data_IF_453969622155
#
_entry.id   IF_453969622155
#
_cell.length_a   1.000
_cell.length_b   1.000
_cell.length_c   1.000
_cell.angle_alpha   90.00
_cell.angle_beta   90.00
_cell.angle_gamma   90.00
#
_symmetry.space_group_name_H-M   'P 1'
#
loop_
_entity.id
_entity.type
_entity.pdbx_description
1 polymer ?
#
# COMPACT_ATOMS: atom_id res chain seq x y z
N UNK A 1 3.64 22.60 13.75
CA UNK A 1 2.35 22.84 14.88
C UNK A 1 1.84 21.55 15.24
N UNK A 2 1.50 20.56 14.74
CA UNK A 2 0.26 18.97 14.85
C UNK A 2 1.46 18.39 15.28
N UNK A 3 2.30 18.23 14.70
CA UNK A 3 3.56 17.38 14.56
C UNK A 3 4.51 17.76 15.73
N UNK A 4 5.04 18.97 16.64
CA UNK A 4 4.83 19.66 17.60
C UNK A 4 4.24 19.14 18.75
N UNK A 5 2.71 19.09 18.33
CA UNK A 5 2.07 18.50 19.67
C UNK A 5 2.16 17.31 19.89
N UNK A 6 2.14 16.53 18.47
CA UNK A 6 2.23 15.00 19.05
C UNK A 6 3.63 14.94 19.47
N UNK A 7 4.86 15.38 19.22
CA UNK A 7 6.18 14.93 19.74
C UNK A 7 6.08 15.47 21.01
N UNK A 8 4.68 15.97 21.88
CA UNK A 8 5.27 16.47 23.20
C UNK A 8 4.42 15.46 23.94
N UNK A 9 2.90 14.76 23.41
CA UNK A 9 2.15 13.71 23.74
C UNK A 9 2.82 12.52 23.87
N UNK A 10 3.14 11.82 23.30
CA UNK A 10 3.54 10.47 22.78
C UNK A 10 5.41 10.58 22.96
N UNK A 11 5.56 9.35 23.67
CA UNK A 11 7.15 8.79 23.54
C UNK A 11 7.53 9.07 22.20
N UNK A 12 9.03 9.17 22.31
CA UNK A 12 10.20 9.58 21.35
C UNK A 12 10.07 8.81 20.67
N UNK A 13 10.10 8.74 18.86
CA UNK A 13 10.70 7.53 18.17
C UNK A 13 12.10 7.63 18.76
N UNK A 14 12.68 6.35 18.90
CA UNK A 14 13.78 5.50 18.87
C UNK A 14 14.17 4.44 18.29
N UNK A 15 15.04 4.92 17.34
CA UNK A 15 15.92 3.58 16.39
C UNK A 15 16.66 2.57 17.09
N UNK A 16 16.64 1.33 16.51
CA UNK A 16 17.60 0.31 16.83
C UNK A 16 18.99 1.02 16.56
N UNK A 17 20.18 0.86 17.37
CA UNK A 17 21.52 1.44 17.08
C UNK A 17 22.56 0.51 16.99
N UNK A 18 21.68 -0.92 17.35
CA UNK A 18 22.81 -2.01 16.27
C UNK A 18 22.20 -3.10 16.05
N UNK A 19 22.98 -4.10 15.12
CA UNK A 19 22.18 -4.92 14.57
C UNK A 19 21.43 -5.72 16.00
N UNK A 20 21.73 -6.29 17.05
CA UNK A 20 20.87 -7.00 17.89
C UNK A 20 19.65 -6.38 18.18
N UNK A 21 19.63 -4.92 18.16
CA UNK A 21 18.31 -4.01 18.39
C UNK A 21 17.60 -4.34 17.50
N UNK A 22 18.09 -4.13 16.37
CA UNK A 22 16.75 -4.25 14.61
C UNK A 22 16.97 -5.70 14.57
N UNK A 23 17.39 -6.85 14.82
CA UNK A 23 16.69 -7.93 15.16
C UNK A 23 15.87 -8.50 15.50
N UNK A 24 15.96 -8.11 16.97
CA UNK A 24 14.87 -8.13 17.82
C UNK A 24 13.64 -7.33 17.19
N UNK A 25 13.96 -6.71 16.53
CA UNK A 25 12.72 -5.42 16.02
C UNK A 25 12.14 -6.18 14.86
N UNK A 26 12.71 -6.40 14.10
CA UNK A 26 12.21 -7.49 13.03
C UNK A 26 11.61 -7.96 13.58
N UNK A 27 12.32 -9.18 13.81
CA UNK A 27 11.54 -10.56 14.58
C UNK A 27 10.07 -10.49 15.39
N UNK A 28 10.37 -9.50 16.45
CA UNK A 28 9.23 -9.58 16.81
C UNK A 28 8.33 -8.36 15.88
N UNK A 29 8.09 -7.92 15.06
CA UNK A 29 7.51 -7.36 14.16
C UNK A 29 6.61 -8.52 13.06
N UNK A 30 7.80 -9.49 12.68
CA UNK A 30 7.23 -10.83 12.52
C UNK A 30 5.97 -11.42 13.06
N UNK A 31 6.91 -11.56 14.09
CA UNK A 31 5.42 -12.32 15.28
C UNK A 31 4.35 -11.68 15.25
N UNK A 32 4.22 -10.11 16.05
CA UNK A 32 2.93 -9.78 15.86
C UNK A 32 2.16 -9.79 14.69
N UNK A 33 2.92 -9.23 13.68
CA UNK A 33 2.00 -9.52 12.22
C UNK A 33 1.49 -10.99 11.94
N UNK A 34 2.07 -12.15 12.07
CA UNK A 34 1.58 -13.73 11.65
C UNK A 34 0.64 -13.67 12.77
N UNK A 35 1.04 -13.17 14.17
CA UNK A 35 -0.19 -13.62 15.46
C UNK A 35 -1.13 -12.89 15.12
N UNK A 36 -1.24 -11.57 14.73
CA UNK A 36 -2.71 -10.33 14.57
C UNK A 36 -3.45 -11.02 13.28
N UNK A 37 -2.48 -11.63 12.33
CA UNK A 37 -3.10 -12.30 11.00
C UNK A 37 -4.44 -13.63 11.77
N UNK A 38 -3.80 -14.24 12.67
CA UNK A 38 -4.18 -15.50 13.15
C UNK A 38 -5.28 -15.17 14.27
N UNK A 39 -5.33 -14.43 14.87
CA UNK A 39 -6.00 -13.97 15.96
C UNK A 39 -7.24 -12.99 15.40
N UNK A 40 -7.35 -12.15 14.54
CA UNK A 40 -8.20 -11.26 13.93
C UNK A 40 -8.91 -11.72 12.63
N UNK A 41 -8.71 -13.02 12.17
CA UNK A 41 -8.68 -14.70 11.24
C UNK A 41 -9.21 -13.29 9.99
N UNK A 42 -8.26 -12.45 9.51
CA UNK A 42 -7.84 -11.80 8.41
C UNK A 42 -7.92 -12.40 6.64
N UNK A 43 -7.55 -13.34 7.04
CA UNK A 43 -7.31 -14.26 5.67
C UNK A 43 -6.83 -15.43 6.38
N UNK A 44 -6.98 -16.66 5.32
CA UNK A 44 -6.20 -18.41 5.51
C UNK A 44 -4.97 -17.72 5.39
N UNK A 45 -4.12 -17.97 6.62
CA UNK A 45 -2.43 -18.03 6.46
C UNK A 45 -2.20 -19.15 5.88
N UNK A 46 -1.67 -18.94 4.80
CA UNK A 46 -0.75 -19.49 4.09
C UNK A 46 0.94 -19.95 4.91
N UNK A 47 1.55 -21.42 4.83
CA UNK A 47 2.54 -21.74 5.22
C UNK A 47 3.46 -20.92 4.37
N UNK A 48 3.71 -20.40 3.53
CA UNK A 48 4.46 -19.74 2.52
C UNK A 48 4.43 -18.12 3.21
N UNK A 49 3.80 -17.56 3.99
CA UNK A 49 3.53 -15.93 4.17
C UNK A 49 4.90 -15.91 5.31
N UNK A 50 4.76 -16.82 6.46
CA UNK A 50 5.74 -16.05 7.10
C UNK A 50 7.57 -16.56 6.52
N UNK A 51 7.72 -17.41 5.53
CA UNK A 51 8.58 -17.47 5.45
C UNK A 51 8.94 -16.56 4.30
N UNK A 52 7.70 -15.96 3.87
CA UNK A 52 8.28 -14.71 2.80
C UNK A 52 8.42 -13.36 3.08
N UNK A 53 7.90 -13.28 4.30
CA UNK A 53 7.87 -12.83 5.49
C UNK A 53 9.49 -11.92 6.25
N UNK A 54 9.92 -13.49 6.33
CA UNK A 54 11.14 -13.17 6.79
C UNK A 54 12.32 -13.73 6.01
N UNK A 55 12.36 -13.84 4.35
CA UNK A 55 13.29 -13.13 3.76
C UNK A 55 13.49 -11.56 3.51
N UNK A 56 12.28 -10.86 3.36
CA UNK A 56 12.50 -9.72 3.30
C UNK A 56 12.59 -8.95 4.69
N UNK A 57 12.92 -9.16 5.55
CA UNK A 57 13.56 -8.46 7.08
C UNK A 57 14.09 -7.30 7.00
N UNK A 58 15.46 -7.45 6.17
CA UNK A 58 16.58 -6.56 5.90
C UNK A 58 17.78 -6.61 6.97
N UNK A 59 17.99 -5.60 7.24
CA UNK A 59 19.75 -6.16 8.23
C UNK A 59 19.44 -4.38 8.85
N UNK A 60 20.02 -4.59 9.85
CA UNK A 60 20.67 -3.12 10.63
C UNK A 60 21.55 -2.72 9.49
N UNK A 61 21.24 -1.28 9.28
CA UNK A 61 21.98 0.09 8.50
C UNK A 61 22.05 0.96 9.59
N UNK A 62 23.53 1.42 9.52
CA UNK A 62 24.07 2.88 10.12
C UNK A 62 22.97 3.76 10.14
N UNK A 63 23.12 4.74 10.84
CA UNK A 63 21.83 5.76 10.35
C UNK A 63 22.34 6.66 9.70
N UNK A 64 23.66 7.08 9.32
CA UNK A 64 23.70 7.84 8.21
C UNK A 64 23.72 7.34 6.46
N UNK A 65 23.62 5.71 6.81
CA UNK A 65 23.06 5.46 5.43
C UNK A 65 21.79 5.17 5.43
N UNK A 66 21.28 5.43 6.32
CA UNK A 66 19.25 5.06 5.66
C UNK A 66 19.09 5.75 5.10
N UNK A 67 17.88 4.94 4.17
CA UNK A 67 16.89 5.80 3.35
C UNK A 67 15.77 5.84 3.93
N UNK A 68 14.97 6.08 3.12
CA UNK A 68 13.40 6.63 3.81
C UNK A 68 13.03 5.29 4.40
N UNK A 69 13.05 4.18 3.93
CA UNK A 69 12.30 2.73 4.44
C UNK A 69 13.49 2.13 5.50
N UNK A 70 14.50 2.24 5.32
CA UNK A 70 15.27 2.06 6.53
C UNK A 70 15.34 3.00 7.40
N UNK A 71 14.98 4.33 7.76
CA UNK A 71 14.89 5.22 8.61
C UNK A 71 13.39 4.26 8.78
N UNK A 72 12.39 4.71 8.38
CA UNK A 72 10.89 4.12 9.28
C UNK A 72 10.96 2.80 9.53
N UNK A 73 11.79 1.73 9.34
CA UNK A 73 12.31 0.26 10.05
C UNK A 73 12.73 0.14 11.16
N UNK A 74 13.84 1.10 11.10
CA UNK A 74 14.47 1.13 12.52
C UNK A 74 13.99 1.78 13.85
N UNK A 75 12.80 2.60 13.22
CA UNK A 75 11.78 2.92 14.37
C UNK A 75 11.03 1.73 15.04
N UNK A 76 10.46 1.24 13.91
CA UNK A 76 9.25 0.07 14.04
C UNK A 76 9.20 -0.50 12.65
N UNK A 77 9.35 -1.93 11.94
CA UNK A 77 9.71 -2.72 11.21
C UNK A 77 8.03 -2.81 10.57
N UNK A 78 7.52 -3.43 11.68
CA UNK A 78 6.12 -3.53 11.36
C UNK A 78 5.14 -2.84 10.54
N UNK A 79 4.90 -1.47 10.22
CA UNK A 79 4.42 -0.81 9.42
C UNK A 79 5.55 -0.96 7.81
N UNK A 80 6.34 -1.24 7.74
CA UNK A 80 7.17 -1.32 6.45
C UNK A 80 6.57 -3.30 6.23
N UNK A 81 6.90 -3.86 6.67
CA UNK A 81 6.49 -5.43 7.26
C UNK A 81 5.30 -5.48 6.40
N UNK A 82 4.09 -4.85 6.95
CA UNK A 82 2.73 -4.96 6.36
C UNK A 82 2.65 -4.88 4.74
N UNK A 83 3.35 -3.89 3.96
CA UNK A 83 3.33 -3.64 2.75
C UNK A 83 4.21 -5.14 2.01
N UNK A 84 4.94 -5.50 2.81
CA UNK A 84 5.08 -7.18 2.42
C UNK A 84 3.99 -8.08 2.07
N UNK A 85 2.84 -7.80 2.18
CA UNK A 85 1.75 -8.74 1.66
C UNK A 85 2.27 -8.95 0.03
N UNK A 86 2.84 -7.78 -0.51
CA UNK A 86 3.07 -8.41 -1.95
C UNK A 86 3.67 -9.81 -2.33
N UNK A 87 4.62 -10.35 -1.38
CA UNK A 87 5.36 -11.11 -0.77
C UNK A 87 4.62 -12.41 -0.71
N UNK A 88 3.84 -12.08 0.10
CA UNK A 88 3.06 -13.17 0.24
C UNK A 88 2.19 -13.60 -1.39
N UNK A 89 1.54 -12.69 -2.30
CA UNK A 89 1.14 -12.20 -3.41
C UNK A 89 2.55 -13.55 -4.28
N UNK A 90 3.45 -13.19 -4.65
CA UNK A 90 4.44 -13.62 -4.98
C UNK A 90 4.38 -15.00 -4.86
N UNK A 91 5.09 -15.45 -3.42
CA UNK A 91 5.44 -16.64 -3.16
C UNK A 91 3.46 -17.28 -3.42
N UNK A 92 2.37 -16.79 -3.45
CA UNK A 92 1.58 -17.71 -3.60
C UNK A 92 1.38 -17.99 -5.32
N UNK A 93 1.45 -17.11 -6.17
CA UNK A 93 1.65 -17.79 -7.27
C UNK A 93 3.00 -18.02 -8.21
N UNK A 94 3.66 -18.41 -6.95
CA UNK A 94 5.42 -19.27 -7.59
C UNK A 94 4.91 -20.97 -6.92
N UNK A 95 3.73 -20.58 -5.93
CA UNK A 95 3.69 -22.18 -5.57
C UNK A 95 1.95 -22.61 -5.83
N UNK A 96 1.03 -21.98 -5.78
CA UNK A 96 0.06 -22.18 -6.51
C UNK A 96 -0.77 -21.01 -7.39
N UNK A 97 0.25 -21.07 -8.87
CA UNK A 97 -0.35 -19.74 -10.21
C UNK A 97 -2.08 -20.29 -10.57
N UNK A 98 -1.99 -18.60 -10.60
CA UNK A 98 -3.75 -18.43 -10.50
C UNK A 98 -3.81 -19.27 -12.28
N UNK A 99 -5.02 -19.72 -12.79
CA UNK A 99 -5.50 -20.27 -14.06
C UNK A 99 -5.79 -18.85 -15.41
N UNK A 100 -5.57 -17.68 -14.58
CA UNK A 100 -5.60 -16.65 -15.53
C UNK A 100 -4.44 -16.38 -15.63
N UNK A 101 -3.89 -15.87 -17.64
CA UNK A 101 -2.78 -15.48 -17.55
C UNK A 101 -2.52 -13.85 -16.79
N UNK A 102 -3.36 -13.44 -16.36
CA UNK A 102 -3.27 -11.84 -15.95
C UNK A 102 -2.59 -12.02 -14.59
N UNK A 103 -2.81 -13.01 -14.27
CA UNK A 103 -2.72 -13.31 -12.66
C UNK A 103 -2.11 -14.49 -11.83
N UNK A 104 -0.96 -15.12 -12.91
CA UNK A 104 -0.19 -16.17 -13.20
C UNK A 104 1.14 -15.47 -12.84
N UNK A 105 1.53 -14.16 -12.70
CA UNK A 105 3.00 -13.70 -12.85
C UNK A 105 2.90 -12.34 -12.95
N UNK A 106 4.59 -11.62 -12.52
CA UNK A 106 4.45 -9.99 -12.85
C UNK A 106 4.40 -9.83 -14.61
N UNK A 107 2.95 -9.33 -15.00
CA UNK A 107 3.01 -9.15 -16.23
C UNK A 107 3.30 -7.17 -16.21
N UNK A 108 4.16 -6.85 -17.41
CA UNK A 108 4.57 -5.60 -17.95
C UNK A 108 2.99 -4.73 -17.99
N UNK A 109 3.22 -3.54 -17.08
CA UNK A 109 2.16 -2.69 -16.85
C UNK A 109 1.33 -2.86 -15.69
N UNK A 110 0.71 -1.61 -15.68
CA UNK A 110 0.14 -1.69 -14.34
C UNK A 110 -0.86 -2.31 -13.61
N UNK A 111 -1.50 -3.13 -14.15
CA UNK A 111 -2.60 -3.84 -14.04
C UNK A 111 -2.12 -4.82 -12.87
N UNK A 112 -0.64 -5.63 -12.49
CA UNK A 112 -0.04 -5.91 -11.84
C UNK A 112 0.23 -5.01 -10.78
N UNK A 113 0.99 -3.94 -10.84
CA UNK A 113 1.08 -3.02 -9.59
C UNK A 113 0.07 -2.44 -8.76
N UNK A 114 -1.18 -2.37 -9.71
CA UNK A 114 -2.10 -1.53 -8.77
C UNK A 114 -3.04 -2.71 -8.36
N UNK A 115 -2.84 -4.13 -8.48
CA UNK A 115 -3.17 -4.88 -7.46
C UNK A 115 -2.47 -4.63 -6.47
N UNK A 116 -0.94 -5.26 -6.95
CA UNK A 116 0.03 -5.71 -5.61
C UNK A 116 0.72 -4.68 -5.04
N UNK A 117 1.05 -3.34 -5.01
CA UNK A 117 1.43 -2.42 -4.69
C UNK A 117 -0.46 -1.63 -3.82
N UNK A 118 -1.24 -1.59 -4.46
CA UNK A 118 -2.37 -0.90 -4.18
C UNK A 118 -2.45 -2.17 -3.06
N UNK A 119 -2.37 -3.20 -3.26
CA UNK A 119 -3.38 -3.90 -1.62
C UNK A 119 -2.19 -3.77 -1.01
N UNK A 120 -0.98 -4.16 -0.94
CA UNK A 120 0.30 -3.71 -0.17
C UNK A 120 0.09 -2.37 0.73
N UNK A 121 -0.24 -1.18 -0.21
CA UNK A 121 -1.01 -0.11 0.36
C UNK A 121 -1.99 0.02 1.57
N UNK A 122 -3.41 -0.68 0.62
CA UNK A 122 -4.31 -0.93 1.31
C UNK A 122 -4.13 -1.46 2.68
N UNK A 123 -3.27 -2.95 2.89
CA UNK A 123 -3.32 -3.61 4.39
C UNK A 123 -2.91 -2.43 5.20
N UNK A 124 -1.94 -2.14 4.79
CA UNK A 124 -1.07 -1.02 5.96
C UNK A 124 -2.32 -0.45 6.48
N UNK A 125 -3.29 0.70 5.79
CA UNK A 125 -3.94 1.32 6.82
C UNK A 125 -5.18 0.22 7.27
N UNK A 126 -5.31 -0.71 6.77
CA UNK A 126 -6.50 -1.52 7.21
C UNK A 126 -6.04 -2.57 8.36
N UNK A 127 -4.85 -2.87 8.58
CA UNK A 127 -4.22 -3.58 9.62
C UNK A 127 -3.94 -2.29 10.92
N UNK A 128 -3.65 -1.40 10.64
CA UNK A 128 -4.09 0.05 11.90
C UNK A 128 -5.31 0.16 12.50
N UNK A 129 -6.21 0.18 11.64
CA UNK A 129 -7.62 0.52 12.18
C UNK A 129 -7.95 -0.90 12.40
N UNK A 130 -7.41 -2.35 12.41
CA UNK A 130 -7.78 -3.20 12.68
C UNK A 130 -7.31 -3.83 14.47
N UNK A 131 -6.60 -2.99 14.75
CA UNK A 131 -6.08 -2.76 15.96
C UNK A 131 -4.35 -3.39 15.99
N UNK A 132 -3.83 -3.13 14.85
CA UNK A 132 -2.63 -3.95 15.02
C UNK A 132 -1.48 -3.11 16.10
N UNK A 133 -1.63 -1.83 15.99
CA UNK A 133 -0.62 -0.48 16.62
C UNK A 133 -1.57 -0.17 17.63
N UNK A 134 -2.44 -0.66 18.26
CA UNK A 134 -3.38 0.28 19.74
C UNK A 134 -2.40 0.21 20.58
N UNK A 135 -1.75 -0.38 20.91
CA UNK A 135 -0.56 -0.77 22.31
C UNK A 135 0.72 0.81 21.41
N UNK A 136 0.58 0.85 20.08
CA UNK A 136 2.08 1.78 20.14
C UNK A 136 1.61 2.76 18.39
N UNK A 137 1.41 4.30 19.52
CA UNK A 137 0.58 5.53 18.56
C UNK A 137 1.55 5.61 17.68
N UNK A 138 3.00 5.27 17.84
CA UNK A 138 3.87 5.87 17.05
C UNK A 138 4.28 4.71 15.42
N UNK A 139 4.10 3.54 15.97
CA UNK A 139 3.66 2.30 14.53
C UNK A 139 2.63 3.47 13.83
N UNK A 140 1.51 3.81 14.12
CA UNK A 140 0.07 4.37 13.71
C UNK A 140 0.83 5.09 12.58
N UNK A 141 1.31 6.55 13.66
CA UNK A 141 2.45 7.65 12.75
C UNK A 141 3.16 7.74 11.52
N UNK A 142 3.70 6.36 12.05
CA UNK A 142 4.97 5.55 10.99
C UNK A 142 3.91 5.12 9.09
N UNK A 143 2.46 4.52 10.08
CA UNK A 143 1.59 4.01 8.28
C UNK A 143 0.90 5.46 7.67
N UNK A 144 1.20 6.32 8.81
CA UNK A 144 0.77 7.43 7.93
C UNK A 144 2.23 8.13 6.88
N UNK A 145 3.05 8.04 7.70
CA UNK A 145 4.24 9.07 6.83
C UNK A 145 4.69 7.77 5.41
N UNK A 146 4.73 6.54 5.54
CA UNK A 146 4.30 5.95 4.65
C UNK A 146 3.36 6.59 3.17
N UNK A 147 2.33 5.97 3.85
CA UNK A 147 1.30 6.51 2.36
C UNK A 147 1.68 8.08 2.21
N UNK A 148 1.58 8.90 3.18
CA UNK A 148 2.22 10.37 2.34
C UNK A 148 3.68 10.92 1.26
N UNK A 149 4.29 9.49 1.94
CA UNK A 149 5.69 10.01 0.66
C UNK A 149 4.65 8.53 -0.56
N UNK A 150 4.21 8.03 -0.39
CA UNK A 150 3.62 7.42 -1.39
C UNK A 150 2.67 8.53 -2.66
N UNK A 151 1.99 9.06 -1.59
CA UNK A 151 0.85 9.65 -2.47
C UNK A 151 1.92 11.27 -3.17
N UNK A 152 3.18 11.77 -2.26
CA UNK A 152 3.76 12.55 -2.83
C UNK A 152 5.06 11.66 -4.29
N UNK A 153 5.01 10.85 -3.81
CA UNK A 153 5.59 10.17 -5.56
C UNK A 153 4.65 10.07 -6.46
N UNK A 154 3.49 9.80 -6.12
CA UNK A 154 2.74 9.35 -6.90
C UNK A 154 2.32 10.62 -7.81
N UNK A 155 1.74 11.48 -7.19
CA UNK A 155 1.85 13.06 -7.84
C UNK A 155 2.95 13.03 -8.39
N UNK A 156 3.98 13.71 -8.11
CA UNK A 156 5.08 14.11 -9.03
C UNK A 156 5.49 12.97 -10.39
N UNK A 157 5.23 11.82 -9.87
CA UNK A 157 4.88 10.77 -10.92
C UNK A 157 4.51 11.26 -12.19
N UNK A 158 2.85 11.34 -11.72
CA UNK A 158 1.64 11.88 -12.41
C UNK A 158 2.49 12.80 -13.25
N UNK A 159 2.57 13.77 -12.79
CA UNK A 159 2.97 15.16 -13.41
C UNK A 159 4.02 15.25 -14.24
N UNK A 160 5.03 14.88 -14.29
CA UNK A 160 6.28 14.08 -14.95
C UNK A 160 5.65 13.35 -16.68
N UNK A 161 5.09 12.40 -15.79
CA UNK A 161 4.55 11.86 -17.41
C UNK A 161 3.65 12.17 -18.21
N UNK A 162 2.73 13.50 -17.18
CA UNK A 162 1.82 14.49 -18.20
C UNK A 162 2.59 15.33 -18.68
N UNK A 163 4.21 15.69 -18.73
CA UNK A 163 5.06 16.50 -19.19
C UNK A 163 4.75 18.02 -18.57
N UNK A 164 4.43 17.97 -17.42
CA UNK A 164 4.06 19.44 -16.50
C UNK A 164 4.69 19.44 -15.77
N UNK A 165 5.71 18.55 -15.47
CA UNK A 165 6.84 18.70 -14.44
C UNK A 165 8.06 18.12 -15.40
N UNK A 166 9.49 18.62 -14.73
CA UNK A 166 10.79 17.57 -15.31
C UNK A 166 10.49 16.90 -13.99
N UNK A 167 11.96 16.06 -14.25
CA UNK A 167 11.87 15.09 -12.98
C UNK A 167 12.41 15.68 -11.41
N UNK A 168 13.04 17.03 -12.09
CA UNK A 168 14.00 17.70 -11.15
C UNK A 168 12.32 18.21 -9.93
N UNK A 169 11.69 18.65 -10.60
CA UNK A 169 10.52 19.11 -9.92
C UNK A 169 9.80 17.96 -9.52
N UNK A 170 9.23 17.48 -10.35
CA UNK A 170 9.14 15.70 -9.56
C UNK A 170 9.37 15.29 -8.44
N UNK A 171 10.94 15.32 -8.12
CA UNK A 171 11.77 14.79 -7.42
C UNK A 171 11.05 15.99 -5.75
N UNK A 172 11.53 17.34 -6.24
CA UNK A 172 11.19 18.40 -5.55
C UNK A 172 9.79 18.11 -4.54
N UNK A 173 8.40 17.99 -5.17
CA UNK A 173 7.46 17.46 -4.62
C UNK A 173 7.33 16.22 -3.61
N UNK A 174 8.33 15.24 -4.04
CA UNK A 174 8.54 14.00 -3.81
C UNK A 174 9.09 14.10 -2.49
N UNK A 175 10.24 15.00 -2.01
CA UNK A 175 11.06 15.51 -1.35
C UNK A 175 9.88 16.71 -0.46
N UNK A 176 9.31 17.35 -0.75
CA UNK A 176 8.85 17.84 -0.21
C UNK A 176 7.69 17.97 0.78
N UNK A 177 7.00 17.19 0.24
CA UNK A 177 5.43 16.42 0.43
C UNK A 177 5.76 15.10 1.47
N UNK A 178 7.33 14.51 1.64
CA UNK A 178 7.61 13.38 2.08
C UNK A 178 7.35 14.11 3.91
N UNK A 179 6.80 13.50 4.72
CA UNK A 179 6.82 14.12 6.10
C UNK A 179 7.79 14.02 6.85
N UNK A 180 8.71 14.91 7.69
CA UNK A 180 10.03 14.74 8.76
C UNK A 180 11.12 15.40 7.82
N UNK A 181 11.19 15.42 7.00
CA UNK A 181 12.15 15.94 5.70
C UNK A 181 13.05 14.29 5.56
N UNK A 182 12.60 13.27 5.87
CA UNK A 182 13.07 12.26 5.42
C UNK A 182 13.38 11.55 4.17
N UNK A 183 12.78 11.85 3.21
CA UNK A 183 13.45 12.05 1.99
C UNK A 183 14.10 13.29 1.43
N UNK A 184 14.49 14.08 2.10
CA UNK A 184 15.71 15.33 1.79
C UNK A 184 16.96 14.64 1.81
N UNK A 185 17.38 13.74 2.68
CA UNK A 185 19.00 13.22 2.90
C UNK A 185 18.70 12.05 1.69
N UNK A 186 18.49 11.87 1.17
CA UNK A 186 18.32 11.07 0.02
C UNK A 186 17.88 10.60 -1.31
N UNK A 187 19.48 10.97 -1.86
CA UNK A 187 19.24 11.41 -2.89
C UNK A 187 19.47 10.06 -3.82
N UNK A 188 19.51 8.72 -3.34
CA UNK A 188 19.88 7.84 -4.24
C UNK A 188 18.45 7.00 -4.18
N UNK A 189 17.60 6.65 -3.28
CA UNK A 189 16.53 6.38 -3.48
C UNK A 189 15.54 7.24 -4.11
N UNK A 190 15.64 8.35 -4.22
CA UNK A 190 14.79 9.32 -5.04
C UNK A 190 15.24 9.15 -6.26
N UNK A 191 16.55 8.72 -6.99
CA UNK A 191 16.87 8.90 -8.42
C UNK A 191 16.73 7.28 -8.63
N UNK A 192 16.57 6.05 -7.82
CA UNK A 192 15.99 5.07 -8.23
C UNK A 192 14.42 5.00 -8.22
N UNK A 193 13.68 5.92 -7.69
CA UNK A 193 12.51 5.50 -7.81
C UNK A 193 11.92 6.75 -9.03
N UNK A 194 12.64 7.25 -9.15
CA UNK A 194 12.16 8.42 -10.68
C UNK A 194 12.60 7.43 -11.91
N UNK A 195 13.74 6.94 -11.84
CA UNK A 195 14.02 5.98 -12.89
C UNK A 195 13.03 4.85 -12.96
N UNK A 196 12.71 4.31 -12.15
CA UNK A 196 11.40 3.10 -12.09
C UNK A 196 10.49 3.90 -12.45
N UNK A 197 9.87 4.99 -12.54
CA UNK A 197 8.75 5.51 -13.12
C UNK A 197 8.75 5.77 -14.43
N UNK A 198 10.00 6.09 -14.90
CA UNK A 198 10.58 6.08 -16.53
C UNK A 198 10.29 5.20 -16.82
N UNK A 199 11.14 3.93 -16.09
CA UNK A 199 10.44 2.58 -17.30
C UNK A 199 9.66 2.05 -16.69
N UNK A 200 8.97 2.25 -15.55
CA UNK A 200 6.99 1.73 -15.66
C UNK A 200 6.30 2.62 -15.30
N UNK A 201 5.69 3.46 -16.68
CA UNK A 201 4.85 4.45 -16.68
C UNK A 201 3.55 4.14 -15.40
N UNK A 202 3.09 4.85 -14.79
CA UNK A 202 2.08 4.21 -13.42
C UNK A 202 2.63 3.95 -12.58
N UNK A 203 3.53 3.29 -12.47
CA UNK A 203 3.89 2.68 -11.06
C UNK A 203 4.07 3.68 -9.87
N UNK A 204 4.44 5.01 -9.97
CA UNK A 204 4.28 5.57 -8.64
C UNK A 204 2.80 5.70 -8.58
N UNK A 205 1.68 6.11 -9.56
CA UNK A 205 0.37 6.16 -9.32
C UNK A 205 0.00 5.00 -8.52
N UNK A 206 0.16 3.55 -8.99
CA UNK A 206 -0.15 2.67 -8.37
C UNK A 206 -0.54 1.84 -7.17
N UNK A 207 0.47 2.88 -5.64
CA UNK A 207 -0.28 2.56 -5.07
C UNK A 207 -1.57 3.09 -4.53
N UNK A 208 -1.67 4.64 -4.83
CA UNK A 208 -2.73 5.23 -4.08
C UNK A 208 -3.89 4.65 -5.13
N UNK A 209 -3.82 4.83 -6.59
CA UNK A 209 -4.96 3.53 -7.36
C UNK A 209 -5.74 2.63 -6.94
N UNK A 210 -3.94 1.78 -6.71
CA UNK A 210 -5.09 0.40 -6.13
C UNK A 210 -5.23 0.29 -5.15
N UNK A 211 -4.91 1.20 -4.12
CA UNK A 211 -5.59 1.00 -2.83
C UNK A 211 -7.18 1.59 -2.48
N UNK A 212 -7.08 2.81 -3.55
CA UNK A 212 -8.80 2.93 -4.07
C UNK A 212 -9.35 1.74 -4.41
N UNK A 213 -9.27 1.28 -5.36
CA UNK A 213 -9.73 0.13 -6.32
C UNK A 213 -9.89 -0.52 -5.32
N UNK A 214 -9.09 -1.56 -3.86
CA UNK A 214 -9.43 -2.42 -3.16
C UNK A 214 -10.26 -1.80 -2.43
N UNK A 215 -10.28 -0.86 -1.77
CA UNK A 215 -11.28 -0.20 -0.81
C UNK A 215 -12.77 -0.24 -1.57
N UNK A 216 -12.83 0.31 -2.94
CA UNK A 216 -14.48 0.32 -3.38
C UNK A 216 -14.34 -1.26 -3.96
N UNK A 217 -13.90 -2.18 -4.16
CA UNK A 217 -14.01 -3.79 -4.35
C UNK A 217 -14.22 -3.53 -2.88
N UNK A 218 -13.93 -4.04 -2.01
CA UNK A 218 -14.17 -4.63 -0.40
C UNK A 218 -15.45 -4.13 -0.05
N UNK A 219 -15.97 -2.37 -0.73
CA UNK A 219 -16.85 -1.82 -0.36
C UNK A 219 -18.40 -2.37 -0.95
N UNK A 220 -17.73 -2.45 -1.94
CA UNK A 220 -18.74 -3.62 -2.95
C UNK A 220 -19.00 -4.87 -2.23
N UNK A 221 -18.20 -5.81 -2.34
CA UNK A 221 -18.34 -6.79 -1.83
C UNK A 221 -19.23 -6.88 -0.66
N UNK A 222 -18.46 -6.08 0.46
CA UNK A 222 -19.63 -6.24 1.65
C UNK A 222 -20.90 -5.24 1.52
N UNK A 223 -21.11 -4.88 0.59
CA UNK A 223 -22.49 -4.33 0.63
C UNK A 223 -23.30 -6.05 -0.26
N UNK A 224 -22.78 -5.83 -0.98
CA UNK A 224 -23.30 -7.67 -2.11
C UNK A 224 -24.09 -8.61 -0.64
N UNK A 225 -22.88 -8.75 0.32
CA UNK A 225 -23.08 -9.73 1.12
C UNK A 225 -24.12 -9.29 2.07
N UNK A 226 -24.55 -7.94 2.37
CA UNK A 226 -25.61 -7.71 3.35
C UNK A 226 -26.33 -7.70 2.24
N UNK A 227 -26.90 -7.17 1.00
CA UNK A 227 -28.18 -7.34 0.41
C UNK A 227 -28.43 -9.14 0.24
N UNK A 228 -27.91 -10.07 0.67
CA UNK A 228 -28.06 -11.42 0.48
C UNK A 228 -28.96 -11.93 2.07
N UNK A 229 -28.18 -10.45 2.78
CA UNK A 229 -28.82 -11.30 4.38
C UNK A 229 -27.69 -12.00 5.08
N UNK A 230 -26.36 -12.06 4.41
CA UNK A 230 -25.38 -12.83 4.92
C UNK A 230 -24.29 -11.74 6.19
N UNK A 231 -23.74 -12.11 6.82
CA UNK A 231 -22.73 -11.55 7.95
C UNK A 231 -21.39 -11.53 6.65
N UNK A 232 -20.76 -10.30 6.97
CA UNK A 232 -19.42 -9.75 6.17
C UNK A 232 -18.28 -10.62 6.94
N UNK A 233 -17.70 -11.51 6.55
CA UNK A 233 -16.38 -11.45 6.92
C UNK A 233 -15.37 -10.98 5.81
N UNK A 234 -14.10 -10.38 6.81
CA UNK A 234 -12.96 -9.64 6.27
C UNK A 234 -12.60 -10.95 5.17
N UNK A 235 -12.21 -12.28 6.02
CA UNK A 235 -11.56 -13.31 5.66
C UNK A 235 -11.90 -13.74 4.36
N UNK A 236 -13.46 -13.70 4.36
CA UNK A 236 -14.24 -14.51 3.11
C UNK A 236 -13.61 -13.46 1.85
N UNK A 237 -13.48 -12.02 2.37
CA UNK A 237 -13.32 -11.56 1.06
C UNK A 237 -11.49 -11.70 0.92
N UNK A 238 -10.78 -11.43 1.64
CA UNK A 238 -9.48 -11.28 1.07
C UNK A 238 -9.26 -12.96 0.34
N UNK A 239 -9.47 -14.22 1.30
CA UNK A 239 -9.71 -15.48 0.55
C UNK A 239 -9.75 -15.26 -1.00
N UNK A 240 -11.06 -15.14 -1.52
CA UNK A 240 -11.61 -14.76 -2.49
C UNK A 240 -10.79 -13.78 -3.66
N UNK A 241 -10.58 -12.84 -2.94
CA UNK A 241 -9.57 -12.12 -3.59
C UNK A 241 -8.45 -12.60 -4.13
N UNK A 242 -7.77 -13.35 -3.58
CA UNK A 242 -6.66 -14.79 -3.82
C UNK A 242 -7.01 -15.68 -4.30
N UNK A 243 -7.98 -16.20 -4.47
CA UNK A 243 -8.08 -17.39 -4.90
C UNK A 243 -8.66 -17.32 -6.42
N UNK A 244 -7.98 -18.51 -7.21
CA UNK A 244 -8.09 -18.35 -8.46
C UNK A 244 -9.91 -18.67 -8.96
N UNK A 245 -10.19 -18.04 -9.82
CA UNK A 245 -11.57 -18.41 -10.41
C UNK A 245 -11.68 -19.51 -10.50
N UNK A 246 -13.22 -20.00 -9.76
CA UNK A 246 -14.15 -20.61 -10.02
C UNK A 246 -14.19 -21.13 -11.13
N UNK A 247 -14.02 -21.93 -11.90
CA UNK A 247 -13.96 -22.07 -13.56
C UNK A 247 -15.81 -22.67 -13.20
N UNK A 248 -16.55 -22.76 -12.50
CA UNK A 248 -17.84 -23.53 -12.75
C UNK A 248 -18.47 -22.00 -12.46
N UNK A 249 -18.39 -20.84 -11.71
CA UNK A 249 -18.99 -19.95 -11.91
C UNK A 249 -18.79 -19.08 -13.44
N UNK A 250 -17.71 -19.52 -13.50
CA UNK A 250 -16.65 -18.41 -15.05
C UNK A 250 -17.81 -19.24 -16.35
N UNK A 251 -18.22 -20.14 -16.00
CA UNK A 251 -19.12 -21.25 -17.32
C UNK A 251 -20.41 -20.56 -17.25
N UNK A 252 -21.01 -20.44 -15.71
CA UNK A 252 -22.65 -19.90 -15.38
C UNK A 252 -22.13 -18.45 -16.10
N UNK A 253 -21.52 -17.50 -15.79
CA UNK A 253 -21.61 -16.21 -16.07
C UNK A 253 -21.39 -16.39 -18.16
N UNK A 254 -20.36 -16.96 -18.12
CA UNK A 254 -21.19 -16.96 -19.60
C UNK A 254 -21.79 -17.64 -20.72
N UNK A 255 -23.06 -18.47 -19.57
CA UNK A 255 -24.29 -19.09 -19.93
C UNK A 255 -25.31 -18.16 -20.09
N UNK A 256 -24.83 -17.28 -18.73
CA UNK A 256 -26.09 -15.88 -18.09
C UNK A 256 -26.48 -14.85 -19.71
N UNK A 257 -27.98 -14.75 -20.09
CA UNK A 257 -27.90 -14.13 -21.13
C UNK A 257 -27.39 -13.01 -20.73
N UNK A 258 -26.48 -12.12 -21.65
CA UNK A 258 -26.29 -10.82 -21.18
C UNK A 258 -27.30 -9.90 -21.27
N UNK A 259 -27.78 -10.16 -20.02
CA UNK A 259 -28.16 -8.70 -19.62
C UNK A 259 -28.25 -7.27 -19.93
N UNK A 260 -29.05 -6.61 -20.54
CA UNK A 260 -28.71 -5.43 -21.61
C UNK A 260 -27.81 -4.57 -20.95
N UNK A 261 -27.05 -3.94 -21.75
CA UNK A 261 -25.72 -3.19 -21.32
C UNK A 261 -26.49 -1.78 -20.15
N UNK A 262 -26.11 -1.88 -19.09
CA UNK A 262 -26.70 -0.56 -18.14
C UNK A 262 -25.77 0.27 -18.81
N UNK A 263 -26.43 1.60 -19.60
CA UNK A 263 -26.07 2.78 -20.51
C UNK A 263 -26.17 3.46 -19.07
N UNK A 264 -25.41 3.78 -18.53
CA UNK A 264 -24.78 4.72 -17.12
C UNK A 264 -25.44 6.09 -18.68
N UNK A 265 -26.28 6.96 -17.80
CA UNK A 265 -26.43 7.88 -18.16
C UNK A 265 -25.28 9.00 -17.91
N UNK A 266 -24.95 9.84 -19.03
CA UNK A 266 -23.35 10.73 -18.92
C UNK A 266 -24.22 11.53 -18.49
N UNK A 267 -24.10 11.75 -17.31
CA UNK A 267 -24.09 12.94 -16.33
C UNK A 267 -22.70 13.23 -15.35
N UNK A 268 -22.20 14.12 -16.88
CA UNK A 268 -20.90 14.66 -16.18
C UNK A 268 -20.77 15.25 -14.66
N UNK A 269 -20.53 14.47 -13.57
CA UNK A 269 -20.28 15.09 -12.54
C UNK A 269 -18.64 15.84 -12.94
N UNK A 270 -18.81 16.33 -12.69
CA UNK A 270 -17.60 17.09 -12.43
C UNK A 270 -16.53 16.88 -11.56
N UNK A 271 -15.49 16.72 -11.23
CA UNK A 271 -14.63 16.42 -10.53
C UNK A 271 -14.74 17.76 -10.08
N UNK A 272 -15.18 18.15 -9.05
CA UNK A 272 -15.86 19.16 -8.16
C UNK A 272 -14.94 18.86 -6.68
N UNK A 273 -14.97 18.15 -6.30
CA UNK A 273 -14.76 17.07 -4.85
C UNK A 273 -13.20 17.31 -4.66
N UNK A 274 -12.52 17.43 -5.26
CA UNK A 274 -10.97 17.30 -5.00
C UNK A 274 -10.35 19.08 -5.08
N UNK A 275 -11.47 19.96 -5.40
CA UNK A 275 -10.97 21.08 -5.18
C UNK A 275 -11.24 22.19 -4.12
N UNK A 276 -12.50 21.59 -3.47
CA UNK A 276 -13.02 22.28 -2.41
C UNK A 276 -11.92 22.25 -1.23
N UNK A 277 -11.19 21.63 -0.92
CA UNK A 277 -10.78 21.67 0.31
C UNK A 277 -9.12 21.95 0.04
N UNK A 278 -8.54 22.39 -1.03
CA UNK A 278 -7.57 23.60 -0.90
C UNK A 278 -7.42 24.40 -0.42
N UNK A 279 -6.74 24.69 0.57
CA UNK A 279 -6.84 26.60 1.13
C UNK A 279 -6.88 27.46 -0.11
N UNK A 280 -7.58 28.52 -0.08
CA UNK A 280 -6.83 29.57 -0.94
C UNK A 280 -5.97 30.37 -0.78
N UNK A 281 -4.72 30.48 -1.37
CA UNK A 281 -3.76 30.38 -0.62
C UNK A 281 -2.45 30.03 -2.07
N UNK A 282 -2.33 29.07 -2.45
CA UNK A 282 -1.38 28.74 -3.55
C UNK A 282 -1.51 29.00 -4.89
N UNK A 283 -1.03 30.02 -5.18
CA UNK A 283 -1.08 30.41 -6.55
C UNK A 283 -0.14 29.61 -7.56
N UNK A 284 -0.53 28.62 -8.06
CA UNK A 284 0.39 28.50 -9.27
C UNK A 284 0.57 29.61 -10.24
N UNK A 285 1.44 30.02 -10.47
CA UNK A 285 2.44 31.26 -11.71
C UNK A 285 2.05 30.24 -12.35
N UNK A 286 1.80 30.46 -13.32
CA UNK A 286 1.71 30.32 -15.00
C UNK A 286 3.27 30.62 -15.24
#
# INVERSE_FOLDING_TARGET
KLEEQRNRDLPPLVAASSPEEYDALAEGAVERIMHFLREKDIVTVADTMEPALRAHMGSFIPEDARHFFWITAHYDPAPLFTHFWHWFELARMDTRPHPSPIRQGALLYNIFDSRNEGTATGVEEMFMHAGLYDDSPRSRELVWILLAQRAARGLGSLYAHANEMTMEEAGQVHMDWTPRGWMKTEKELLIFEQHLYLRQPGYGTAYVTGKYLLEKTLADYARQVELRGEEFELRDFFDRLNAPPDRSQEHARRQAPTRSRLTFPRRSATLTWALQSVPEGVALRR
#
